data_IF_362600018171
#
_entry.id   IF_362600018171
#
_cell.length_a   1.000
_cell.length_b   1.000
_cell.length_c   1.000
_cell.angle_alpha   90.00
_cell.angle_beta   90.00
_cell.angle_gamma   90.00
#
_symmetry.space_group_name_H-M   'P 1'
#
loop_
_entity.id
_entity.type
_entity.pdbx_description
1 polymer ?
#
# COMPACT_ATOMS: atom_id res chain seq x y z
N UNK A 1 17.68 28.79 7.15
CA UNK A 1 17.55 27.05 7.67
C UNK A 1 16.47 26.41 6.70
N UNK A 2 16.85 26.17 5.32
CA UNK A 2 15.75 25.88 4.48
C UNK A 2 14.26 24.96 4.93
N UNK A 3 13.12 25.20 4.43
CA UNK A 3 12.04 24.37 4.12
C UNK A 3 12.29 23.41 3.26
N UNK A 4 12.48 21.61 3.50
CA UNK A 4 12.54 21.18 1.74
C UNK A 4 12.32 19.84 2.56
N UNK A 5 10.76 19.72 2.40
CA UNK A 5 10.11 18.57 2.76
C UNK A 5 8.52 19.16 1.83
N UNK A 6 7.47 19.60 1.81
CA UNK A 6 6.29 19.83 1.47
C UNK A 6 6.21 20.04 -0.16
N UNK A 7 7.43 20.62 -0.86
CA UNK A 7 6.96 20.83 -2.48
C UNK A 7 6.75 19.69 -3.11
N UNK A 8 7.93 18.38 -2.87
CA UNK A 8 7.56 17.23 -3.68
C UNK A 8 6.72 16.74 -3.76
N UNK A 9 5.56 16.67 -2.93
CA UNK A 9 4.50 15.93 -3.04
C UNK A 9 3.10 16.71 -3.57
N UNK A 10 3.26 18.33 -3.46
CA UNK A 10 2.66 18.86 -4.33
C UNK A 10 2.92 18.90 -5.81
N UNK A 11 4.24 18.39 -6.04
CA UNK A 11 4.62 18.74 -7.59
C UNK A 11 4.10 17.27 -8.35
N UNK A 12 4.31 16.54 -7.06
CA UNK A 12 3.68 14.86 -7.50
C UNK A 12 2.21 14.75 -7.88
N UNK A 13 1.75 15.49 -7.36
CA UNK A 13 0.20 15.30 -7.16
C UNK A 13 -0.48 16.20 -8.73
N UNK A 14 0.41 17.23 -9.28
CA UNK A 14 0.13 17.88 -10.21
C UNK A 14 0.74 17.37 -11.80
N UNK A 15 1.78 16.48 -11.51
CA UNK A 15 2.14 15.42 -12.62
C UNK A 15 1.08 14.61 -13.13
N UNK A 16 0.41 13.76 -11.79
CA UNK A 16 -0.74 12.65 -12.39
C UNK A 16 -1.84 13.44 -12.81
N UNK A 17 -1.95 14.68 -12.04
CA UNK A 17 -3.74 15.03 -13.25
C UNK A 17 -3.23 15.39 -13.78
N UNK A 18 -2.47 15.89 -14.59
CA UNK A 18 -2.37 16.29 -16.04
C UNK A 18 -1.86 14.81 -16.70
N UNK A 19 -1.41 13.85 -15.98
CA UNK A 19 -1.72 12.65 -16.68
C UNK A 19 -3.02 11.98 -17.01
N UNK A 20 -3.92 12.22 -16.06
CA UNK A 20 -5.53 11.35 -16.27
C UNK A 20 -6.10 12.44 -17.15
N UNK A 21 -6.38 13.34 -17.54
CA UNK A 21 -7.01 14.56 -17.99
C UNK A 21 -6.57 14.21 -19.59
N UNK A 22 -5.91 13.24 -19.61
CA UNK A 22 -5.03 12.99 -21.16
C UNK A 22 -6.12 11.69 -21.76
N UNK A 23 -6.93 11.41 -21.11
CA UNK A 23 -7.63 9.86 -21.24
C UNK A 23 -8.89 10.24 -22.05
N UNK A 24 -9.01 10.02 -23.60
CA UNK A 24 -10.33 10.22 -24.31
C UNK A 24 -11.37 9.47 -24.46
N UNK A 25 -11.53 8.96 -23.49
CA UNK A 25 -12.71 7.45 -23.30
C UNK A 25 -13.90 8.44 -21.92
N UNK A 26 -14.87 8.50 -22.08
CA UNK A 26 -15.62 8.69 -20.87
C UNK A 26 -14.87 9.96 -20.31
N UNK A 27 -15.56 10.51 -19.46
CA UNK A 27 -15.86 11.63 -18.70
C UNK A 27 -15.21 11.17 -17.22
N UNK A 28 -13.52 10.83 -16.93
CA UNK A 28 -13.24 10.32 -16.21
C UNK A 28 -13.47 10.50 -14.62
N UNK A 29 -14.19 10.00 -13.86
CA UNK A 29 -13.98 10.69 -12.35
C UNK A 29 -12.94 9.52 -12.03
N UNK A 30 -11.98 10.91 -11.53
CA UNK A 30 -10.73 10.91 -10.52
C UNK A 30 -10.96 10.31 -9.46
N UNK A 31 -10.33 9.45 -8.33
CA UNK A 31 -10.74 9.13 -7.02
C UNK A 31 -9.50 8.80 -6.44
N UNK A 32 -9.15 10.04 -5.92
CA UNK A 32 -7.27 9.67 -5.06
C UNK A 32 -7.93 9.11 -3.72
N UNK A 33 -7.15 7.65 -3.53
CA UNK A 33 -7.57 7.19 -2.21
C UNK A 33 -6.44 7.40 -1.36
N UNK A 34 -6.17 7.74 -0.19
CA UNK A 34 -5.20 7.84 0.45
C UNK A 34 -5.46 7.06 2.05
N UNK A 35 -4.99 6.10 1.95
CA UNK A 35 -5.28 5.09 3.41
C UNK A 35 -3.92 4.66 3.79
N UNK A 36 -4.07 3.76 4.88
CA UNK A 36 -2.64 3.03 5.60
C UNK A 36 -3.07 1.51 5.67
N UNK A 37 -1.89 0.63 4.79
CA UNK A 37 -2.72 -0.97 4.95
C UNK A 37 -1.42 -1.36 6.51
N UNK A 38 -1.85 -2.14 7.86
CA UNK A 38 -1.32 -2.49 8.64
C UNK A 38 -0.69 -3.96 8.57
N UNK A 39 0.21 -4.37 8.13
CA UNK A 39 0.45 -5.79 7.80
C UNK A 39 1.00 -6.36 8.76
N UNK A 40 0.77 -7.38 9.92
CA UNK A 40 0.83 -7.98 11.38
C UNK A 40 1.04 -9.35 11.02
N UNK A 41 2.43 -9.22 11.07
CA UNK A 41 3.36 -11.20 10.60
C UNK A 41 3.49 -11.43 11.55
N UNK A 42 3.13 -10.98 12.51
CA UNK A 42 3.34 -11.70 14.19
C UNK A 42 2.55 -11.52 15.22
N UNK A 43 1.95 -12.60 16.06
CA UNK A 43 1.92 -11.81 17.61
C UNK A 43 0.73 -11.97 17.72
N UNK A 44 -0.34 -11.86 18.52
CA UNK A 44 -1.60 -12.58 19.12
C UNK A 44 -2.58 -11.28 17.73
N UNK A 45 -2.43 -10.63 17.29
CA UNK A 45 -3.40 -9.78 16.09
C UNK A 45 -2.50 -9.70 15.25
N UNK A 46 -1.98 -11.23 14.83
CA UNK A 46 -1.55 -11.21 13.41
C UNK A 46 -2.65 -11.27 12.32
N UNK A 47 -2.33 -10.72 11.25
CA UNK A 47 -2.99 -10.38 10.18
C UNK A 47 -2.83 -11.19 8.90
N UNK A 48 -1.40 -11.54 9.25
CA UNK A 48 -0.63 -12.11 7.64
C UNK A 48 0.01 -13.72 7.77
N UNK A 49 -0.21 -14.56 7.51
CA UNK A 49 0.25 -16.26 7.54
C UNK A 49 0.61 -16.59 6.44
N UNK A 50 1.82 -17.13 6.99
CA UNK A 50 2.62 -18.36 5.97
C UNK A 50 1.68 -19.19 5.36
N UNK A 51 1.61 -19.19 4.16
CA UNK A 51 0.54 -20.28 3.70
C UNK A 51 1.78 -21.10 2.82
N UNK A 52 2.79 -20.94 2.10
CA UNK A 52 3.56 -21.70 1.48
C UNK A 52 5.22 -21.36 2.15
N UNK A 53 5.67 -22.51 2.69
CA UNK A 53 6.83 -21.80 3.31
C UNK A 53 8.17 -21.43 2.01
N UNK A 54 9.40 -20.95 3.36
CA UNK A 54 10.07 -20.24 1.91
C UNK A 54 11.14 -21.18 1.25
N UNK A 55 12.04 -21.29 0.30
CA UNK A 55 13.00 -21.99 0.21
C UNK A 55 14.08 -21.92 0.96
N UNK A 56 15.35 -22.79 1.45
CA UNK A 56 16.59 -22.60 2.46
C UNK A 56 17.49 -21.46 2.07
N UNK A 57 16.81 -20.19 1.81
CA UNK A 57 17.48 -18.96 1.53
C UNK A 57 17.15 -18.01 2.87
N UNK A 58 18.38 -17.05 2.92
CA UNK A 58 18.18 -15.46 3.67
C UNK A 58 17.26 -14.50 3.16
N UNK A 59 16.80 -15.09 2.17
CA UNK A 59 15.97 -14.02 1.44
C UNK A 59 14.21 -14.34 1.45
N UNK A 60 13.68 -15.41 2.18
CA UNK A 60 12.39 -15.95 2.24
C UNK A 60 11.84 -16.11 0.99
N UNK A 61 12.97 -16.42 -0.60
CA UNK A 61 12.30 -16.68 -1.59
C UNK A 61 11.63 -17.62 -1.76
N UNK A 62 10.47 -17.68 -2.43
CA UNK A 62 9.13 -18.76 -2.74
C UNK A 62 8.16 -18.98 -1.50
N UNK A 63 8.50 -17.97 -0.51
CA UNK A 63 7.07 -17.38 0.66
C UNK A 63 6.24 -17.39 -0.38
N UNK A 64 4.59 -18.19 -0.04
CA UNK A 64 3.64 -17.18 0.25
C UNK A 64 3.39 -16.75 1.36
N UNK A 65 2.38 -15.65 1.26
CA UNK A 65 1.75 -15.15 2.65
C UNK A 65 -0.17 -14.67 2.12
N UNK A 66 -1.04 -15.12 2.91
CA UNK A 66 -1.83 -14.41 2.86
C UNK A 66 -2.48 -13.63 4.10
N UNK A 67 -3.16 -12.56 3.41
CA UNK A 67 -3.23 -11.24 4.44
C UNK A 67 -4.67 -10.64 4.72
N UNK A 68 -4.95 -10.32 5.42
CA UNK A 68 -6.36 -9.86 5.82
C UNK A 68 -6.07 -8.24 6.81
N UNK A 69 -5.82 -7.31 6.24
CA UNK A 69 -5.28 -5.93 6.97
C UNK A 69 -6.41 -4.85 6.51
N UNK A 70 -5.65 -4.32 7.72
CA UNK A 70 -7.17 -2.72 8.18
C UNK A 70 -6.68 -2.08 7.25
N UNK A 71 -7.42 -1.48 6.77
CA UNK A 71 -7.42 0.21 6.06
C UNK A 71 -7.80 1.22 6.90
N UNK A 72 -6.75 2.06 7.13
CA UNK A 72 -6.90 3.26 7.88
C UNK A 72 -6.59 4.15 7.72
N UNK A 73 -7.48 5.64 7.79
CA UNK A 73 -7.29 6.97 7.63
C UNK A 73 -5.96 7.42 7.83
N UNK A 74 -5.18 7.03 8.72
CA UNK A 74 -4.11 7.48 9.27
C UNK A 74 -3.00 6.05 9.86
N UNK A 75 -1.66 7.13 10.13
CA UNK A 75 -0.44 5.63 10.23
C UNK A 75 -0.68 4.93 11.34
N UNK A 76 -1.38 5.26 12.29
CA UNK A 76 -1.66 4.60 14.04
C UNK A 76 -2.85 3.28 13.32
N UNK A 77 -2.40 2.41 14.16
CA UNK A 77 -3.29 1.37 14.06
C UNK A 77 -4.43 1.16 14.68
N UNK A 78 -4.84 2.56 15.49
CA UNK A 78 -6.05 2.72 16.35
C UNK A 78 -6.91 3.78 15.50
N UNK A 79 -6.05 4.72 14.85
CA UNK A 79 -6.76 5.59 14.40
C UNK A 79 -8.33 4.53 13.15
N UNK A 80 -8.93 5.90 12.64
CA UNK A 80 -10.19 5.12 11.56
C UNK A 80 -10.46 4.18 11.24
N UNK A 81 -10.75 3.05 10.92
CA UNK A 81 -11.25 2.35 9.88
C UNK A 81 -11.82 2.76 8.59
N UNK A 82 -11.53 2.49 7.59
CA UNK A 82 -12.16 3.29 6.57
C UNK A 82 -13.11 2.12 5.96
N UNK A 83 -14.28 2.25 5.42
CA UNK A 83 -15.23 1.59 4.91
C UNK A 83 -14.91 1.54 3.10
N UNK A 84 -14.89 0.37 2.57
CA UNK A 84 -15.00 -1.37 3.11
C UNK A 84 -14.04 -1.91 3.92
N UNK A 85 -12.73 -1.12 4.25
CA UNK A 85 -12.07 -1.62 5.39
C UNK A 85 -11.25 -2.41 5.72
N UNK A 86 -10.79 -3.44 4.77
CA UNK A 86 -10.09 -4.10 4.78
C UNK A 86 -9.52 -4.70 3.27
N UNK A 87 -7.81 -5.19 3.53
CA UNK A 87 -7.29 -5.67 2.01
C UNK A 87 -7.34 -7.19 2.23
N UNK A 88 -7.72 -7.77 1.36
CA UNK A 88 -7.66 -9.51 1.64
C UNK A 88 -6.96 -9.55 -0.34
N UNK A 89 -5.84 -10.38 0.28
CA UNK A 89 -4.95 -11.36 -0.93
C UNK A 89 -4.05 -12.16 -0.50
N UNK A 90 -2.98 -12.29 -1.11
CA UNK A 90 -1.84 -13.42 -1.20
C UNK A 90 -0.99 -12.51 -1.97
N UNK A 91 0.62 -12.39 -1.32
CA UNK A 91 1.50 -12.00 -1.83
C UNK A 91 2.94 -12.65 -1.60
N UNK A 92 3.96 -12.57 -2.53
CA UNK A 92 5.09 -13.97 -2.57
C UNK A 92 6.11 -13.23 -2.36
N UNK A 93 7.46 -13.90 -2.00
CA UNK A 93 8.66 -13.32 -2.06
C UNK A 93 9.57 -13.83 -3.17
N UNK A 94 9.66 -12.89 -3.87
CA UNK A 94 10.66 -12.99 -5.24
C UNK A 94 11.65 -12.28 -5.32
N UNK A 95 12.84 -12.28 -4.04
CA UNK A 95 14.10 -11.87 -4.22
C UNK A 95 14.61 -10.13 -4.20
N UNK A 96 13.38 -10.00 -3.49
CA UNK A 96 14.13 -7.85 -3.37
C UNK A 96 13.95 -7.20 -2.01
N UNK A 97 13.69 -8.05 -1.27
CA UNK A 97 13.35 -7.47 0.36
C UNK A 97 14.69 -7.10 0.99
N UNK A 98 15.40 -6.27 1.03
CA UNK A 98 15.97 -5.20 1.97
C UNK A 98 15.55 -4.55 3.40
N UNK A 99 15.54 -5.57 4.24
CA UNK A 99 15.18 -5.20 5.69
C UNK A 99 15.35 -3.34 5.91
N UNK A 100 15.08 -3.03 5.42
CA UNK A 100 14.51 -1.29 7.12
C UNK A 100 14.15 -0.57 5.99
N UNK A 101 12.32 0.23 6.49
CA UNK A 101 12.46 1.54 7.12
C UNK A 101 10.62 1.00 7.94
N UNK A 102 10.48 1.45 9.19
CA UNK A 102 8.70 1.47 9.60
C UNK A 102 7.51 1.96 8.77
N UNK A 103 6.73 1.29 8.55
CA UNK A 103 5.50 1.71 8.34
C UNK A 103 5.31 3.09 7.42
N UNK A 104 5.29 2.78 5.82
CA UNK A 104 5.35 4.12 5.06
C UNK A 104 5.47 3.61 3.91
N UNK A 105 4.02 2.59 3.65
CA UNK A 105 3.62 1.55 2.18
C UNK A 105 2.13 3.10 1.50
N UNK A 106 2.34 3.71 1.01
CA UNK A 106 1.47 4.81 0.43
C UNK A 106 1.30 3.80 -1.23
N UNK A 107 -0.04 3.28 -0.79
CA UNK A 107 -0.58 2.54 -1.79
C UNK A 107 -1.39 3.57 -3.14
N UNK A 108 -0.84 4.04 -3.56
CA UNK A 108 -1.90 5.40 -4.93
C UNK A 108 -2.65 3.97 -5.87
N UNK A 109 -3.88 3.87 -5.24
CA UNK A 109 -4.83 3.08 -5.96
C UNK A 109 -5.63 4.00 -7.10
N UNK A 110 -5.29 3.77 -8.11
CA UNK A 110 -6.72 4.64 -8.94
C UNK A 110 -7.92 3.58 -9.62
N UNK A 111 -8.87 3.61 -9.12
CA UNK A 111 -10.26 2.33 -9.80
C UNK A 111 -10.56 3.46 -10.26
N UNK A 112 -10.32 3.07 -11.90
CA UNK A 112 -11.41 3.60 -12.98
C UNK A 112 -12.53 2.81 -13.13
N UNK A 113 -13.64 3.57 -12.73
CA UNK A 113 -15.01 3.22 -13.31
C UNK A 113 -15.76 3.36 -14.86
N UNK A 114 -15.70 2.17 -15.60
CA UNK A 114 -16.11 2.26 -17.26
C UNK A 114 -17.65 2.21 -17.31
#
# INVERSE_FOLDING_TARGET
MGKHSSSTIEEEEDDLDHWFQKLHYSKPKLTRLHFFLHDIDSGPAQTTEVVVPPAKTTTHFGQVNIFDDALTEGPEPTSKLLVPGRCQSTYGHDLCFHQRQPQRTVYNVAILHY
#
